data_IF_067026917942
#
_entry.id   IF_067026917942
#
_cell.length_a   1.000
_cell.length_b   1.000
_cell.length_c   1.000
_cell.angle_alpha   90.00
_cell.angle_beta   90.00
_cell.angle_gamma   90.00
#
_symmetry.space_group_name_H-M   'P 1'
#
loop_
_entity.id
_entity.type
_entity.pdbx_description
1 polymer ?
#
# COMPACT_ATOMS: atom_id res chain seq x y z
N UNK A 1 -2.66 13.93 9.27
CA UNK A 1 -3.30 13.74 7.80
C UNK A 1 -2.08 13.64 7.01
N UNK A 2 -1.31 13.36 5.76
CA UNK A 2 -0.29 13.32 5.48
C UNK A 2 -0.58 14.27 4.15
N UNK A 3 0.36 15.04 3.80
CA UNK A 3 0.08 16.04 2.40
C UNK A 3 -0.61 15.33 0.93
N UNK A 4 -0.03 14.14 0.91
CA UNK A 4 -1.26 13.57 -0.46
C UNK A 4 -2.19 13.43 -0.32
N UNK A 5 -2.34 12.87 1.20
CA UNK A 5 -4.10 12.58 1.57
C UNK A 5 -4.54 13.82 1.43
N UNK A 6 -4.10 14.86 1.69
CA UNK A 6 -4.80 16.28 1.54
C UNK A 6 -5.21 16.83 0.19
N UNK A 7 -4.30 16.35 -0.83
CA UNK A 7 -4.37 16.56 -1.97
C UNK A 7 -5.34 15.52 -2.90
N UNK A 8 -5.79 15.07 -2.36
CA UNK A 8 -6.63 13.61 -3.07
C UNK A 8 -5.49 12.75 -3.48
N UNK A 9 -4.21 12.37 -3.21
CA UNK A 9 -4.06 11.10 -3.34
C UNK A 9 -3.98 10.11 -2.43
N UNK A 10 -4.55 9.07 -2.74
CA UNK A 10 -3.89 7.81 -2.24
C UNK A 10 -2.70 7.31 -2.34
N UNK A 11 -2.26 6.84 -0.72
CA UNK A 11 -0.86 6.70 -0.72
C UNK A 11 -0.93 4.95 0.29
N UNK A 12 0.13 4.37 -0.89
CA UNK A 12 0.62 3.20 -0.41
C UNK A 12 2.44 2.36 0.23
N UNK A 13 2.00 1.68 0.82
CA UNK A 13 3.64 1.60 1.28
C UNK A 13 3.90 0.55 1.16
N UNK A 14 5.12 -0.17 0.95
CA UNK A 14 5.76 -1.05 0.87
C UNK A 14 7.28 -1.57 1.15
N UNK A 15 7.01 -2.41 2.91
CA UNK A 15 8.28 -2.72 3.71
C UNK A 15 8.90 -3.63 3.09
N UNK A 16 10.14 -3.74 3.37
CA UNK A 16 10.82 -5.16 2.90
C UNK A 16 11.72 -5.46 4.18
N UNK A 17 10.78 -6.43 4.29
CA UNK A 17 11.32 -7.46 5.71
C UNK A 17 11.35 -7.16 7.41
N UNK A 18 10.37 -5.91 6.97
CA UNK A 18 10.09 -4.80 8.00
C UNK A 18 9.01 -4.65 8.79
N UNK A 19 7.99 -4.99 9.50
CA UNK A 19 6.70 -4.47 9.86
C UNK A 19 6.16 -2.89 10.36
N UNK A 20 7.43 -1.96 10.16
CA UNK A 20 7.35 -0.26 10.43
C UNK A 20 6.83 0.51 10.28
N UNK A 21 6.43 -0.22 8.88
CA UNK A 21 5.52 0.36 7.34
C UNK A 21 4.44 0.55 7.90
N UNK A 22 3.77 -0.35 8.96
CA UNK A 22 1.97 -0.26 9.31
C UNK A 22 2.15 1.01 10.50
N UNK A 23 3.39 1.39 10.99
CA UNK A 23 3.34 2.33 11.92
C UNK A 23 2.67 3.63 11.10
N UNK A 24 3.51 3.44 9.93
CA UNK A 24 4.01 4.89 9.60
C UNK A 24 2.43 5.00 8.09
N UNK A 25 1.91 3.78 7.88
CA UNK A 25 0.44 3.44 6.58
C UNK A 25 -0.15 2.23 7.36
N UNK A 26 -1.08 2.66 8.55
CA UNK A 26 -1.64 1.57 9.15
C UNK A 26 -2.69 0.46 8.20
N UNK A 27 -3.21 1.06 7.07
CA UNK A 27 -4.51 0.81 6.35
C UNK A 27 -3.79 0.21 4.89
N UNK A 28 -2.82 0.97 4.06
CA UNK A 28 -2.23 0.94 3.52
C UNK A 28 -1.25 0.79 3.07
N UNK A 29 -0.69 -0.28 3.87
CA UNK A 29 0.77 -0.92 3.60
C UNK A 29 0.63 -2.64 3.40
N UNK A 30 1.66 -2.62 3.43
CA UNK A 30 2.41 -4.35 3.04
C UNK A 30 3.79 -4.52 3.24
N UNK A 31 3.77 -5.59 3.63
CA UNK A 31 5.45 -6.37 3.76
C UNK A 31 5.68 -7.75 2.98
N UNK A 32 7.04 -7.01 2.28
CA UNK A 32 7.36 -8.33 1.50
C UNK A 32 8.64 -8.73 2.19
N UNK A 33 8.94 -10.24 2.21
CA UNK A 33 9.64 -10.83 2.94
C UNK A 33 11.20 -10.98 1.50
N UNK A 34 10.61 -12.04 0.44
CA UNK A 34 11.44 -11.58 -1.10
C UNK A 34 10.79 -10.97 -1.81
N UNK A 35 12.23 -10.72 -2.72
CA UNK A 35 11.70 -10.59 -4.09
C UNK A 35 10.48 -11.10 -5.13
N UNK A 36 10.50 -12.50 -4.76
CA UNK A 36 9.62 -13.10 -5.02
C UNK A 36 8.08 -12.67 -4.54
N UNK A 37 8.05 -11.92 -3.47
CA UNK A 37 6.54 -11.81 -3.55
C UNK A 37 6.36 -10.01 -3.88
N UNK A 38 7.73 -9.58 -4.22
CA UNK A 38 6.79 -8.25 -5.00
C UNK A 38 6.14 -7.84 -5.88
N UNK A 39 5.68 -9.00 -7.00
CA UNK A 39 4.71 -8.62 -8.19
C UNK A 39 3.98 -9.07 -7.28
N UNK A 40 3.29 -10.21 -6.87
CA UNK A 40 2.09 -10.46 -6.67
C UNK A 40 1.45 -9.42 -5.47
N UNK A 41 2.37 -9.02 -4.81
CA UNK A 41 2.06 -7.71 -3.55
C UNK A 41 1.61 -6.02 -4.44
N UNK A 42 2.48 -6.13 -5.12
CA UNK A 42 1.90 -4.71 -5.99
C UNK A 42 0.46 -4.88 -6.53
N UNK A 43 0.51 -6.33 -6.87
CA UNK A 43 -0.79 -6.34 -7.99
C UNK A 43 -1.93 -6.55 -7.06
N UNK A 44 -1.63 -6.86 -5.88
CA UNK A 44 -2.72 -7.08 -4.87
C UNK A 44 -3.45 -5.97 -4.29
N UNK A 45 -2.03 -4.77 -4.10
CA UNK A 45 -2.70 -3.52 -3.92
C UNK A 45 -3.10 -2.81 -5.02
N UNK A 46 -2.77 -2.43 -6.06
CA UNK A 46 -3.18 -2.41 -6.88
C UNK A 46 -4.83 -2.92 -7.77
N UNK A 47 -4.68 -3.80 -7.59
CA UNK A 47 -6.37 -4.42 -7.60
C UNK A 47 -7.73 -4.05 -6.55
N UNK A 48 -6.82 -3.91 -5.28
CA UNK A 48 -7.33 -3.14 -4.32
C UNK A 48 -7.95 -1.73 -4.67
N UNK A 49 -6.70 -1.07 -4.52
CA UNK A 49 -7.10 0.27 -4.99
C UNK A 49 -8.00 0.73 -6.49
N UNK A 50 -8.00 -0.32 -7.54
CA UNK A 50 -8.54 0.30 -8.40
C UNK A 50 -10.04 -0.47 -8.12
N UNK A 51 -10.42 -1.39 -7.17
CA UNK A 51 -11.75 -2.13 -6.65
C UNK A 51 -12.40 -0.76 -5.55
N UNK A 52 -11.38 0.05 -4.90
CA UNK A 52 -12.00 0.80 -4.09
C UNK A 52 -12.24 2.20 -4.87
N UNK A 53 -11.79 2.74 -5.80
CA UNK A 53 -12.00 3.57 -6.82
C UNK A 53 -13.10 3.79 -7.83
N UNK A 54 -13.31 1.91 -8.09
CA UNK A 54 -14.64 1.86 -8.43
C UNK A 54 -16.36 1.76 -7.80
N UNK A 55 -16.03 1.64 -6.87
CA UNK A 55 -17.16 1.54 -5.95
C UNK A 55 -17.33 3.24 -5.27
N UNK A 56 -16.52 4.03 -5.89
CA UNK A 56 -17.04 4.94 -5.44
C UNK A 56 -17.47 6.46 -6.37
#
# INVERSE_FOLDING_TARGET
MNVAQKLGFEVYGLGIRDEHIAHLLPQTSRVINDLSDLAPVMFDMLQTALLKGWAS
#
